data_IF_603019361148
#
_entry.id   IF_603019361148
#
_cell.length_a   1.000
_cell.length_b   1.000
_cell.length_c   1.000
_cell.angle_alpha   90.00
_cell.angle_beta   90.00
_cell.angle_gamma   90.00
#
_symmetry.space_group_name_H-M   'P 1'
#
loop_
_entity.id
_entity.type
_entity.pdbx_description
1 polymer ?
#
# COMPACT_ATOMS: atom_id res chain seq x y z
N UNK A 1 -22.84 -8.85 -0.76
CA UNK A 1 -21.91 -8.75 -2.48
C UNK A 1 -20.64 -7.66 -1.26
N UNK A 2 -19.95 -8.57 -1.24
CA UNK A 2 -18.53 -7.97 -0.60
C UNK A 2 -17.60 -8.03 -1.58
N UNK A 3 -17.89 -8.46 -2.59
CA UNK A 3 -16.40 -9.34 -3.81
C UNK A 3 -15.15 -8.20 -3.99
N UNK A 4 -15.27 -7.36 -3.50
CA UNK A 4 -14.06 -6.42 -3.57
C UNK A 4 -12.85 -6.98 -3.43
N UNK A 5 -11.69 -6.67 -4.30
CA UNK A 5 -10.42 -7.25 -3.78
C UNK A 5 -9.32 -6.36 -2.99
N UNK A 6 -10.38 -6.08 -1.92
CA UNK A 6 -9.72 -5.04 -1.16
C UNK A 6 -9.45 -5.83 0.69
N UNK A 7 -8.21 -5.55 1.59
CA UNK A 7 -8.55 -6.47 2.86
C UNK A 7 -10.15 -6.01 3.61
N UNK A 8 -10.45 -7.01 4.52
CA UNK A 8 -11.47 -6.72 5.56
C UNK A 8 -11.92 -5.42 5.81
N UNK A 9 -10.62 -5.26 6.42
CA UNK A 9 -10.46 -4.12 7.50
C UNK A 9 -10.35 -2.71 6.69
N UNK A 10 -10.12 -2.79 5.30
CA UNK A 10 -10.25 -1.62 4.48
C UNK A 10 -11.85 -1.27 4.35
N UNK A 11 -12.30 -2.49 4.05
CA UNK A 11 -13.66 -2.50 3.72
C UNK A 11 -14.10 -1.82 4.61
N UNK A 12 -13.92 -2.03 6.01
CA UNK A 12 -14.69 -1.50 7.01
C UNK A 12 -14.54 -0.46 7.13
N UNK A 13 -12.82 0.01 7.38
CA UNK A 13 -12.90 1.52 7.68
C UNK A 13 -13.16 2.59 7.17
N UNK A 14 -13.10 2.05 5.68
CA UNK A 14 -14.30 3.43 4.76
C UNK A 14 -15.58 4.11 5.32
N UNK A 15 -16.48 2.67 6.02
CA UNK A 15 -17.54 3.36 6.45
C UNK A 15 -17.43 4.17 7.89
N UNK A 16 -16.69 3.72 8.44
CA UNK A 16 -16.43 4.32 9.89
C UNK A 16 -15.52 5.75 9.73
N UNK A 17 -14.83 5.96 8.92
CA UNK A 17 -13.98 6.93 8.27
C UNK A 17 -15.49 8.49 7.77
N UNK A 18 -15.97 7.56 6.80
CA UNK A 18 -17.11 8.42 6.41
C UNK A 18 -18.38 9.30 7.51
N UNK A 19 -18.13 8.39 8.32
CA UNK A 19 -19.27 8.43 9.84
C UNK A 19 -18.24 9.50 10.70
N UNK A 20 -17.20 9.03 10.97
CA UNK A 20 -16.30 10.36 11.13
C UNK A 20 -16.38 11.76 11.26
N UNK A 21 -15.81 11.80 9.61
CA UNK A 21 -16.04 13.10 8.73
C UNK A 21 -17.15 13.62 8.89
N UNK A 22 -18.14 13.01 8.81
CA UNK A 22 -19.94 13.69 9.00
C UNK A 22 -19.60 14.52 10.47
N UNK A 23 -19.42 13.75 11.72
CA UNK A 23 -19.14 13.73 12.84
C UNK A 23 -17.90 15.45 12.87
N UNK A 24 -17.05 15.48 11.94
CA UNK A 24 -15.96 16.82 11.97
C UNK A 24 -16.77 17.78 11.68
N UNK A 25 -17.48 17.97 10.25
CA UNK A 25 -18.12 18.55 9.86
C UNK A 25 -19.43 19.41 9.95
N UNK A 26 -20.37 18.16 10.35
CA UNK A 26 -21.59 18.55 10.88
C UNK A 26 -21.67 19.52 12.21
N UNK A 27 -22.26 20.45 12.37
CA UNK A 27 -22.21 20.71 13.68
C UNK A 27 -24.12 20.57 14.08
N UNK A 28 -24.65 20.78 13.44
CA UNK A 28 -26.21 20.30 14.05
C UNK A 28 -26.38 18.80 13.57
N UNK A 29 -26.20 18.27 15.12
CA UNK A 29 -26.46 16.48 14.79
C UNK A 29 -28.13 16.25 14.25
N UNK A 30 -28.93 16.87 14.20
CA UNK A 30 -30.43 16.66 13.72
C UNK A 30 -30.00 16.08 12.22
N UNK A 31 -29.44 17.24 11.60
CA UNK A 31 -29.31 17.16 10.62
C UNK A 31 -28.23 16.49 9.65
N UNK A 32 -26.96 16.04 10.31
CA UNK A 32 -26.30 14.62 10.14
C UNK A 32 -26.82 13.42 10.09
N UNK A 33 -27.44 13.50 11.53
CA UNK A 33 -28.32 12.07 11.75
C UNK A 33 -29.32 11.69 11.19
N UNK A 34 -30.33 12.54 10.56
CA UNK A 34 -31.48 12.29 9.85
C UNK A 34 -31.30 12.69 8.48
N UNK A 35 -30.12 12.69 8.12
CA UNK A 35 -29.52 12.99 6.57
C UNK A 35 -29.10 12.49 6.45
N UNK A 36 -27.60 13.23 6.90
CA UNK A 36 -26.30 13.05 6.37
C UNK A 36 -25.83 11.25 6.50
N UNK A 37 -26.37 10.48 7.72
CA UNK A 37 -25.82 9.69 8.34
C UNK A 37 -26.40 8.24 7.62
N UNK A 38 -27.89 9.04 7.25
CA UNK A 38 -28.77 8.10 6.79
C UNK A 38 -28.81 7.66 5.24
N UNK A 39 -28.20 8.67 4.24
CA UNK A 39 -28.06 8.81 3.27
C UNK A 39 -26.81 7.60 2.87
N UNK A 40 -25.61 7.67 3.92
CA UNK A 40 -24.45 7.22 4.09
C UNK A 40 -24.85 5.49 4.53
N UNK A 41 -25.32 5.43 5.12
CA UNK A 41 -25.95 3.93 5.43
C UNK A 41 -26.89 3.28 4.00
N UNK A 42 -27.79 3.82 3.37
CA UNK A 42 -28.54 3.51 2.39
C UNK A 42 -27.30 3.22 1.03
N UNK A 43 -26.87 4.45 0.71
CA UNK A 43 -25.41 4.20 -0.08
C UNK A 43 -24.53 2.81 0.13
N UNK A 44 -24.11 2.88 1.01
CA UNK A 44 -23.35 1.17 1.41
C UNK A 44 -24.76 -0.29 1.43
N UNK A 45 -25.53 -0.02 2.04
CA UNK A 45 -26.58 -0.95 1.80
C UNK A 45 -26.73 -1.24 0.13
N UNK A 46 -27.20 -0.19 -0.46
CA UNK A 46 -27.15 -0.59 -1.62
C UNK A 46 -25.46 -0.95 -2.71
N UNK A 47 -24.54 -1.06 -1.93
CA UNK A 47 -23.50 -1.45 -2.90
C UNK A 47 -23.45 -3.34 -1.60
N UNK A 48 -24.64 -3.47 -1.18
CA UNK A 48 -24.68 -5.03 -1.22
C UNK A 48 -23.22 -5.13 0.47
N UNK A 49 -23.25 -4.25 1.20
CA UNK A 49 -22.77 -3.83 2.34
C UNK A 49 -23.84 -4.46 3.28
N UNK A 50 -23.48 -5.15 4.25
CA UNK A 50 -24.10 -5.91 5.78
C UNK A 50 -24.77 -4.60 6.66
N UNK A 51 -26.05 -4.90 6.85
CA UNK A 51 -26.60 -3.53 7.40
C UNK A 51 -26.67 -3.33 8.97
N UNK A 52 -26.28 -4.43 9.26
CA UNK A 52 -25.38 -4.60 10.92
C UNK A 52 -24.44 -4.22 11.04
N UNK A 53 -23.43 -4.49 10.24
CA UNK A 53 -21.72 -3.58 10.36
C UNK A 53 -21.95 -2.03 9.71
N UNK A 54 -22.69 -1.96 8.87
CA UNK A 54 -22.92 -0.25 8.28
C UNK A 54 -23.07 0.21 9.80
N UNK A 55 -24.54 0.09 10.71
CA UNK A 55 -24.90 -0.12 11.32
C UNK A 55 -23.68 0.25 13.03
N UNK A 56 -22.90 -0.97 13.05
CA UNK A 56 -22.12 -0.82 14.57
C UNK A 56 -21.04 0.27 13.75
N UNK A 57 -20.33 0.74 12.52
CA UNK A 57 -19.45 1.30 12.40
C UNK A 57 -19.79 2.75 12.31
N UNK A 58 -21.26 3.10 11.86
CA UNK A 58 -22.08 4.40 11.96
C UNK A 58 -22.32 4.75 13.64
N UNK A 59 -22.50 3.93 14.39
CA UNK A 59 -22.46 3.96 15.58
C UNK A 59 -21.19 4.31 16.54
N UNK A 60 -20.20 3.24 16.15
CA UNK A 60 -18.89 3.76 16.76
C UNK A 60 -18.55 5.23 16.59
N UNK A 61 -18.78 5.47 15.31
CA UNK A 61 -17.81 6.60 14.79
C UNK A 61 -18.73 8.22 15.41
N UNK A 62 -20.48 8.02 15.54
CA UNK A 62 -21.13 8.46 16.11
C UNK A 62 -21.06 9.00 17.97
N UNK A 63 -20.24 8.31 18.82
CA UNK A 63 -19.93 7.95 20.14
C UNK A 63 -18.34 9.05 20.20
N UNK A 64 -17.76 9.10 19.19
CA UNK A 64 -17.08 10.07 19.21
C UNK A 64 -17.31 11.17 19.11
N UNK A 65 -17.19 12.19 20.21
CA UNK A 65 -17.20 13.62 20.60
C UNK A 65 -16.66 14.18 19.25
N UNK A 66 -17.29 14.92 19.15
CA UNK A 66 -16.67 16.25 17.93
C UNK A 66 -15.49 16.81 18.48
N UNK A 67 -15.78 17.45 19.89
CA UNK A 67 -14.22 18.08 20.74
C UNK A 67 -13.18 17.62 20.68
N UNK A 68 -13.17 15.95 20.39
CA UNK A 68 -11.76 15.05 20.36
C UNK A 68 -11.19 14.84 19.02
N UNK A 69 -12.23 14.58 18.08
CA UNK A 69 -11.78 15.29 16.67
C UNK A 69 -11.42 15.77 16.10
N UNK A 70 -11.54 17.44 16.67
CA UNK A 70 -11.12 18.31 16.23
C UNK A 70 -9.65 18.81 16.92
N UNK A 71 -8.95 17.72 18.06
CA UNK A 71 -8.20 18.42 18.79
C UNK A 71 -6.82 17.06 17.74
N UNK A 72 -5.66 18.02 17.65
CA UNK A 72 -4.38 17.34 16.66
C UNK A 72 -4.34 16.46 17.55
N UNK A 73 -3.87 14.82 17.14
CA UNK A 73 -3.12 13.94 17.53
C UNK A 73 -1.66 13.61 17.10
N UNK A 74 -0.77 13.57 17.91
CA UNK A 74 0.81 13.05 17.58
C UNK A 74 0.60 11.50 17.09
N UNK A 75 1.23 11.39 16.05
CA UNK A 75 1.47 10.17 15.39
C UNK A 75 2.29 9.16 16.09
N UNK A 76 2.15 8.02 16.68
CA UNK A 76 3.62 7.61 17.28
C UNK A 76 4.39 7.62 16.14
N UNK A 77 5.57 7.48 16.23
CA UNK A 77 6.49 7.45 15.67
C UNK A 77 7.15 5.56 15.16
N UNK A 78 6.44 5.32 14.40
CA UNK A 78 6.59 3.43 14.17
C UNK A 78 8.06 3.04 13.34
N UNK A 79 9.10 2.79 14.43
CA UNK A 79 9.77 2.24 14.01
C UNK A 79 10.27 0.97 13.58
N UNK A 80 8.91 0.35 12.73
CA UNK A 80 9.30 -1.57 12.24
C UNK A 80 9.37 -0.66 11.01
N UNK A 81 9.81 -2.25 9.94
CA UNK A 81 10.21 -2.18 8.74
C UNK A 81 8.99 -2.58 8.43
N UNK A 82 8.44 -1.96 7.22
CA UNK A 82 7.19 -2.40 6.41
C UNK A 82 7.58 -3.77 5.39
N UNK A 83 7.13 -4.80 5.53
CA UNK A 83 6.51 -5.93 4.61
C UNK A 83 5.64 -5.89 3.41
N UNK A 84 5.78 -4.73 2.33
CA UNK A 84 5.18 -4.61 1.77
C UNK A 84 5.10 -6.27 0.21
N UNK A 85 3.48 -6.85 0.65
CA UNK A 85 3.39 -7.43 -0.29
C UNK A 85 1.86 -6.85 -1.22
N UNK A 86 1.97 -7.46 -2.70
CA UNK A 86 0.52 -7.45 -3.08
C UNK A 86 -0.97 -8.02 -2.34
N UNK A 87 -2.12 -7.27 -2.07
CA UNK A 87 -3.02 -7.70 -1.68
C UNK A 87 -3.10 -9.11 -2.42
N UNK A 88 -3.96 -10.11 -1.80
CA UNK A 88 -4.76 -11.36 -2.16
C UNK A 88 -5.25 -12.16 -1.01
N UNK A 89 -6.63 -12.08 -1.03
CA UNK A 89 -7.53 -13.14 -0.28
C UNK A 89 -6.98 -14.64 0.53
N UNK A 90 -5.80 -14.76 0.05
CA UNK A 90 -5.47 -15.54 0.51
C UNK A 90 -4.07 -16.17 1.55
N UNK A 91 -3.94 -14.98 1.08
CA UNK A 91 -2.70 -14.32 2.06
C UNK A 91 -2.72 -13.32 3.38
N UNK A 92 -4.14 -14.21 4.07
CA UNK A 92 -4.61 -14.06 5.59
C UNK A 92 -3.55 -14.19 6.36
N UNK A 93 -2.76 -15.48 6.31
CA UNK A 93 -1.96 -16.32 6.88
C UNK A 93 -0.54 -15.34 7.18
N UNK A 94 -0.35 -14.60 6.20
CA UNK A 94 1.29 -13.94 6.11
C UNK A 94 1.17 -13.33 7.65
N UNK A 95 0.06 -13.03 7.87
CA UNK A 95 1.10 -11.98 9.39
C UNK A 95 1.09 -12.98 10.63
N UNK A 96 0.69 -14.42 10.58
CA UNK A 96 0.79 -15.48 11.65
C UNK A 96 2.15 -15.67 11.03
N UNK A 97 2.48 -15.99 9.51
CA UNK A 97 4.29 -16.50 9.37
C UNK A 97 4.95 -15.46 9.77
N UNK A 98 4.57 -14.57 9.86
CA UNK A 98 5.80 -13.19 9.77
C UNK A 98 5.83 -13.48 11.41
N UNK A 99 4.84 -13.09 11.81
CA UNK A 99 5.20 -13.61 13.66
C UNK A 99 5.64 -15.23 14.46
N UNK A 100 5.75 -16.07 13.88
CA UNK A 100 6.28 -17.54 14.05
C UNK A 100 7.27 -17.13 13.55
N UNK A 101 8.05 -17.08 11.99
CA UNK A 101 9.46 -16.71 11.84
C UNK A 101 10.17 -15.86 12.44
N UNK A 102 8.97 -15.10 13.48
CA UNK A 102 10.68 -13.71 14.05
C UNK A 102 11.64 -14.24 14.93
N UNK A 103 11.45 -15.82 15.68
CA UNK A 103 12.61 -16.09 16.33
C UNK A 103 13.38 -16.65 15.52
N UNK A 104 13.35 -16.68 14.00
CA UNK A 104 14.60 -17.44 13.04
C UNK A 104 15.37 -15.52 12.84
N UNK A 105 14.93 -14.85 12.53
CA UNK A 105 15.71 -13.75 12.33
C UNK A 105 16.45 -12.93 13.65
N UNK A 106 15.52 -13.42 14.66
CA UNK A 106 16.63 -13.12 15.95
C UNK A 106 17.60 -14.36 16.21
N UNK A 107 18.09 -15.02 15.56
CA UNK A 107 19.23 -16.19 16.31
C UNK A 107 20.14 -15.32 15.68
N UNK A 108 20.40 -14.19 14.38
CA UNK A 108 21.26 -13.27 13.65
C UNK A 108 21.39 -12.26 14.54
N UNK A 109 22.10 -11.69 15.26
CA UNK A 109 21.91 -10.34 16.30
C UNK A 109 22.16 -9.28 15.15
N UNK A 110 22.57 -9.35 13.74
CA UNK A 110 22.71 -7.85 12.74
C UNK A 110 20.79 -7.83 12.55
N UNK A 111 20.50 -9.17 11.85
CA UNK A 111 18.87 -9.36 11.77
C UNK A 111 18.29 -8.92 13.15
N UNK A 112 18.74 -9.48 14.28
CA UNK A 112 17.86 -9.01 15.43
C UNK A 112 17.71 -6.99 15.72
N UNK A 113 18.73 -6.55 15.45
CA UNK A 113 19.17 -5.10 15.37
C UNK A 113 18.39 -4.31 14.81
N UNK A 114 18.50 -4.82 13.30
CA UNK A 114 17.01 -4.60 12.06
C UNK A 114 16.08 -4.67 12.30
N UNK A 115 15.31 -5.81 13.10
CA UNK A 115 13.90 -6.12 13.12
C UNK A 115 13.69 -6.66 14.44
N UNK A 116 13.71 -5.96 15.37
CA UNK A 116 13.29 -5.64 17.00
C UNK A 116 11.62 -6.63 17.21
N UNK A 117 11.26 -6.00 15.94
CA UNK A 117 9.87 -6.49 16.33
C UNK A 117 9.42 -7.28 14.46
N UNK A 118 8.27 -8.47 14.89
CA UNK A 118 7.61 -8.69 13.11
C UNK A 118 7.49 -7.41 12.22
N UNK A 119 7.91 -7.58 11.16
CA UNK A 119 7.65 -6.68 10.12
C UNK A 119 6.54 -6.36 10.01
N UNK A 120 5.93 -4.52 10.00
CA UNK A 120 4.64 -4.21 9.64
C UNK A 120 4.31 -4.99 8.30
N UNK A 121 3.07 -5.41 8.09
CA UNK A 121 2.81 -6.26 7.19
C UNK A 121 1.76 -5.21 6.16
N UNK A 122 1.91 -4.67 5.18
CA UNK A 122 1.31 -3.77 4.63
C UNK A 122 1.02 -4.23 3.31
N UNK A 123 -0.64 -3.87 2.64
CA UNK A 123 -0.51 -4.53 1.19
C UNK A 123 -0.91 -3.20 0.40
N UNK A 124 -0.31 -3.55 -0.95
CA UNK A 124 -0.25 -2.55 -2.63
C UNK A 124 -1.74 -3.40 -2.74
N UNK A 125 -1.94 -2.59 -3.72
CA UNK A 125 -3.01 -2.76 -4.43
C UNK A 125 -2.70 -3.93 -5.65
N UNK A 126 -3.52 -4.56 -6.05
CA UNK A 126 -2.85 -5.18 -6.91
C UNK A 126 -2.86 -4.57 -8.49
N UNK A 127 -2.27 -5.03 -9.32
CA UNK A 127 -2.99 -4.36 -10.93
C UNK A 127 -4.09 -4.18 -11.07
N UNK A 128 -5.10 -3.26 -11.12
CA UNK A 128 -6.38 -3.56 -11.94
C UNK A 128 -5.71 -3.25 -13.65
N UNK A 129 -7.69 -3.51 -13.50
CA UNK A 129 -7.55 -3.69 -15.46
C UNK A 129 -7.66 -2.13 -16.21
N UNK A 130 -7.68 -1.00 -15.25
CA UNK A 130 -7.08 0.36 -15.73
C UNK A 130 -5.40 0.23 -16.04
N UNK A 131 -5.33 -0.13 -14.67
CA UNK A 131 -3.25 -0.05 -14.69
C UNK A 131 -2.75 -1.33 -15.90
N UNK A 132 -3.32 -2.20 -16.43
CA UNK A 132 -2.95 -3.08 -17.09
C UNK A 132 -3.51 -2.75 -18.76
N UNK A 133 -4.16 -1.94 -19.38
CA UNK A 133 -5.13 -1.60 -20.06
C UNK A 133 -4.13 -0.16 -20.87
N UNK A 134 -4.32 0.59 -19.93
CA UNK A 134 -4.03 2.29 -19.96
C UNK A 134 -2.69 2.13 -19.33
N UNK A 135 -1.83 2.10 -21.18
CA UNK A 135 -0.15 2.22 -20.95
C UNK A 135 -0.14 3.87 -20.96
N UNK A 136 0.28 5.00 -19.61
CA UNK A 136 0.15 6.19 -19.99
C UNK A 136 1.40 6.57 -20.63
N UNK A 137 2.41 6.03 -20.90
CA UNK A 137 3.80 6.30 -21.49
C UNK A 137 3.71 6.35 -23.18
N UNK A 138 3.72 7.43 -24.03
CA UNK A 138 4.40 7.44 -25.42
C UNK A 138 5.62 7.01 -25.20
N UNK A 139 5.69 5.91 -26.21
CA UNK A 139 7.37 5.26 -26.27
C UNK A 139 8.01 6.13 -26.98
N UNK A 140 9.14 6.65 -26.31
CA UNK A 140 9.82 7.40 -26.84
C UNK A 140 11.11 6.71 -27.44
N UNK A 141 11.96 7.11 -27.99
CA UNK A 141 12.78 6.19 -28.82
C UNK A 141 14.13 6.64 -27.29
N UNK A 142 14.27 5.62 -26.33
CA UNK A 142 15.51 5.48 -25.84
C UNK A 142 16.89 4.57 -26.01
N UNK A 143 17.60 5.60 -25.64
CA UNK A 143 19.19 4.87 -25.71
C UNK A 143 18.98 3.35 -25.20
N UNK A 144 19.71 2.79 -25.96
CA UNK A 144 19.95 1.71 -25.49
C UNK A 144 21.26 1.52 -24.57
N UNK A 145 21.01 0.94 -23.07
CA UNK A 145 21.87 0.79 -21.96
C UNK A 145 21.29 0.49 -20.73
N UNK A 146 21.88 0.84 -19.70
CA UNK A 146 21.39 0.61 -18.40
C UNK A 146 21.52 2.12 -17.64
N UNK A 147 20.27 2.69 -17.01
CA UNK A 147 20.14 3.87 -16.83
C UNK A 147 19.27 3.93 -15.17
N UNK A 148 20.28 5.16 -14.69
CA UNK A 148 19.40 5.33 -13.25
C UNK A 148 17.59 5.80 -13.85
N UNK A 149 16.75 5.11 -13.12
CA UNK A 149 15.39 4.69 -12.62
C UNK A 149 14.96 6.33 -12.51
N UNK A 150 15.71 7.41 -11.79
CA UNK A 150 15.51 8.61 -11.30
C UNK A 150 14.08 9.00 -10.16
N UNK A 151 13.67 7.89 -9.75
CA UNK A 151 12.50 7.63 -8.96
C UNK A 151 13.27 8.46 -7.48
N UNK A 152 12.85 9.63 -7.15
CA UNK A 152 13.18 10.15 -5.78
C UNK A 152 13.27 8.96 -4.56
N UNK A 153 12.52 8.22 -4.76
CA UNK A 153 12.90 7.29 -3.23
C UNK A 153 13.80 5.87 -3.87
N UNK A 154 14.21 5.51 -5.44
CA UNK A 154 15.03 4.52 -5.08
C UNK A 154 16.14 5.15 -4.87
N UNK A 155 16.62 4.20 -3.74
CA UNK A 155 18.10 4.21 -3.07
C UNK A 155 18.80 2.84 -4.11
N UNK A 156 18.57 2.51 -4.50
CA UNK A 156 19.10 1.50 -5.78
C UNK A 156 19.94 2.23 -6.65
N UNK A 157 19.30 3.58 -7.28
CA UNK A 157 19.78 4.33 -8.15
C UNK A 157 20.84 4.70 -8.34
N UNK A 158 21.94 5.28 -7.01
CA UNK A 158 23.33 5.45 -6.61
C UNK A 158 23.87 4.58 -7.44
N UNK A 159 23.93 3.03 -7.32
CA UNK A 159 24.36 2.11 -7.56
C UNK A 159 24.38 1.34 -8.73
N UNK A 160 23.91 2.24 -9.74
CA UNK A 160 23.88 1.53 -11.28
C UNK A 160 24.93 2.33 -11.87
N UNK A 161 25.27 1.21 -12.95
CA UNK A 161 26.59 2.00 -13.53
C UNK A 161 25.92 1.88 -15.11
N UNK A 162 26.08 2.99 -15.83
CA UNK A 162 25.21 3.88 -17.06
C UNK A 162 26.40 3.49 -17.62
N UNK A 163 25.81 2.48 -18.63
CA UNK A 163 26.61 2.02 -19.72
C UNK A 163 25.59 1.31 -21.02
N UNK A 164 26.39 1.57 -22.14
CA UNK A 164 25.97 0.84 -23.35
C UNK A 164 26.01 -0.40 -23.75
N UNK A 165 26.98 -0.70 -23.13
CA UNK A 165 28.20 -2.20 -23.47
C UNK A 165 28.65 -2.56 -21.91
N UNK A 166 28.10 -4.60 -21.95
CA UNK A 166 28.91 -4.77 -20.88
C UNK A 166 30.33 -5.39 -21.37
N UNK A 167 31.18 -5.41 -20.80
CA UNK A 167 32.86 -6.31 -20.77
C UNK A 167 32.09 -7.87 -20.71
N UNK A 168 32.82 -8.43 -21.33
CA UNK A 168 32.73 -10.11 -21.29
C UNK A 168 33.80 -10.16 -20.47
N UNK A 169 33.63 -11.14 -19.10
CA UNK A 169 34.81 -11.91 -18.63
C UNK A 169 35.80 -12.31 -19.27
N UNK A 170 37.11 -12.66 -19.10
CA UNK A 170 38.13 -13.39 -19.56
C UNK A 170 38.26 -12.92 -20.96
N UNK A 171 37.65 -12.42 -21.83
CA UNK A 171 37.87 -11.75 -22.91
C UNK A 171 38.16 -10.37 -23.29
N UNK A 172 38.53 -9.70 -24.56
CA UNK A 172 38.57 -8.02 -24.66
C UNK A 172 37.16 -7.58 -25.75
N UNK A 173 36.59 -8.39 -25.56
CA UNK A 173 35.02 -8.90 -26.44
C UNK A 173 33.86 -7.93 -25.54
N UNK A 174 32.98 -6.97 -25.88
CA UNK A 174 32.37 -5.80 -25.08
C UNK A 174 30.94 -6.71 -25.83
N UNK A 175 29.92 -6.50 -25.34
CA UNK A 175 28.51 -7.15 -25.36
C UNK A 175 27.45 -5.35 -25.24
N UNK A 176 27.07 -5.27 -26.47
CA UNK A 176 26.18 -4.24 -26.92
C UNK A 176 24.58 -4.29 -26.10
N UNK A 177 24.69 -3.44 -25.41
CA UNK A 177 23.23 -4.08 -24.51
C UNK A 177 22.16 -3.08 -25.76
N UNK A 178 21.03 -4.25 -25.94
CA UNK A 178 20.13 -3.82 -26.52
C UNK A 178 18.52 -3.44 -26.16
N UNK A 179 18.18 -2.61 -25.90
CA UNK A 179 16.90 -1.83 -25.08
C UNK A 179 17.83 -0.90 -23.84
N UNK A 180 16.59 -0.35 -23.08
CA UNK A 180 16.60 0.72 -22.12
C UNK A 180 16.50 0.03 -20.92
N UNK A 181 17.66 -0.64 -20.01
CA UNK A 181 16.84 -0.80 -18.72
C UNK A 181 17.51 0.04 -17.80
N UNK A 182 16.38 -0.26 -16.52
CA UNK A 182 16.73 0.49 -15.28
C UNK A 182 15.91 -0.37 -13.85
N UNK A 183 16.23 -0.17 -12.70
CA UNK A 183 16.18 -1.06 -11.53
C UNK A 183 14.65 -1.25 -11.75
N UNK A 184 14.02 -0.76 -12.96
CA UNK A 184 12.05 -1.06 -12.62
C UNK A 184 12.05 -1.81 -14.16
N UNK A 185 13.14 -2.12 -14.48
CA UNK A 185 12.78 -3.48 -15.37
C UNK A 185 12.67 -4.71 -14.94
N UNK A 186 11.38 -5.33 -15.90
CA UNK A 186 11.62 -6.55 -15.13
C UNK A 186 12.56 -7.79 -15.91
N UNK A 187 12.42 -8.91 -15.55
CA UNK A 187 13.49 -10.38 -16.43
C UNK A 187 14.54 -9.59 -16.54
N UNK A 188 15.59 -8.68 -15.65
CA UNK A 188 16.69 -8.55 -16.02
C UNK A 188 17.50 -8.81 -14.57
N UNK A 189 18.63 -9.65 -14.99
CA UNK A 189 19.79 -9.58 -13.66
C UNK A 189 20.56 -9.04 -13.78
N UNK A 190 20.97 -8.04 -13.21
CA UNK A 190 21.93 -6.79 -12.44
C UNK A 190 23.66 -7.29 -12.52
#
# INVERSE_FOLDING_TARGET
MYDSFHPDHTKHSIIYSQALWYNCICLDTTERNHHHLKTLKADFINRDYNPIIVDQYIHAATRIPRTHLLQYKQEPEINRVPLVVTYNPQLRTLRKIARDLQGILHKDERLKSIFPDPPLLAFRQPPNLKSLITRSALLHPTKNGTYPCRKKQCKTCPHILTSEKIPILDTLEEYNIHGHYNYTSSNVVY
#
